data_IF_453230771585
#
_entry.id   IF_453230771585
#
_cell.length_a   1.000
_cell.length_b   1.000
_cell.length_c   1.000
_cell.angle_alpha   90.00
_cell.angle_beta   90.00
_cell.angle_gamma   90.00
#
_symmetry.space_group_name_H-M   'P 1'
#
loop_
_entity.id
_entity.type
_entity.pdbx_description
1 polymer ?
#
# COMPACT_ATOMS: atom_id res chain seq x y z
N UNK A 1 -0.84 -19.28 16.17
CA UNK A 1 -1.97 -19.26 16.63
C UNK A 1 -2.67 -19.62 15.33
N UNK A 2 -3.63 -20.41 15.56
CA UNK A 2 -4.22 -21.11 14.20
C UNK A 2 -5.37 -20.86 14.23
N UNK A 3 -6.44 -20.61 15.04
CA UNK A 3 -7.28 -20.61 15.20
C UNK A 3 -7.53 -18.88 14.69
N UNK A 4 -8.42 -18.42 14.38
CA UNK A 4 -8.74 -16.79 14.35
C UNK A 4 -9.83 -16.24 15.05
N UNK A 5 -10.05 -14.72 15.25
CA UNK A 5 -10.88 -14.60 15.96
C UNK A 5 -12.45 -14.90 15.37
N UNK A 6 -12.96 -14.89 15.94
CA UNK A 6 -14.68 -15.00 15.30
C UNK A 6 -15.49 -14.06 14.41
N UNK A 7 -15.65 -13.58 13.77
CA UNK A 7 -16.72 -12.73 13.27
C UNK A 7 -15.31 -11.52 13.06
N UNK A 8 -14.73 -11.91 12.67
CA UNK A 8 -13.57 -10.55 12.48
C UNK A 8 -13.00 -11.23 11.09
N UNK A 9 -12.67 -9.98 10.02
CA UNK A 9 -11.86 -10.72 8.93
C UNK A 9 -10.02 -9.86 9.37
N UNK A 10 -10.07 -9.12 9.64
CA UNK A 10 -8.80 -8.30 10.20
C UNK A 10 -8.58 -7.37 11.20
N UNK A 11 -7.45 -8.02 12.48
CA UNK A 11 -6.99 -7.67 13.48
C UNK A 11 -6.07 -6.64 13.58
N UNK A 12 -6.30 -5.34 13.85
CA UNK A 12 -5.13 -4.34 14.02
C UNK A 12 -4.30 -4.33 15.78
N UNK A 13 -3.12 -4.40 15.47
CA UNK A 13 -2.73 -4.16 16.91
C UNK A 13 -1.63 -2.84 16.67
N UNK A 14 -2.25 -2.37 17.35
CA UNK A 14 -1.85 -0.55 17.41
C UNK A 14 -0.80 -0.54 19.06
N UNK A 15 0.19 -0.29 18.44
CA UNK A 15 1.64 0.19 19.21
C UNK A 15 2.37 1.96 19.19
N UNK A 16 2.85 2.12 20.23
CA UNK A 16 3.55 3.54 19.69
C UNK A 16 4.77 3.49 20.83
N UNK A 17 5.43 4.14 19.63
CA UNK A 17 6.61 4.87 20.94
C UNK A 17 6.44 6.55 20.89
N UNK A 18 7.65 6.80 21.74
CA UNK A 18 7.90 8.48 21.55
C UNK A 18 9.70 8.40 21.98
N UNK A 19 9.56 8.54 20.47
CA UNK A 19 11.11 9.10 20.06
C UNK A 19 10.94 10.06 19.06
N UNK A 20 12.56 11.18 19.41
CA UNK A 20 12.72 12.25 18.71
C UNK A 20 13.18 12.49 17.63
N UNK A 21 13.48 11.02 17.03
CA UNK A 21 13.84 10.72 15.79
C UNK A 21 12.55 9.40 15.32
N UNK A 22 12.51 9.21 13.99
CA UNK A 22 12.06 8.15 13.27
C UNK A 22 10.96 8.60 12.46
N UNK A 23 10.14 7.97 11.92
CA UNK A 23 8.87 8.21 10.78
C UNK A 23 7.67 8.43 11.85
N UNK A 24 6.53 9.08 11.23
CA UNK A 24 5.53 9.34 11.74
C UNK A 24 5.07 8.52 12.20
N UNK A 25 4.39 7.24 11.04
CA UNK A 25 3.76 5.57 11.63
C UNK A 25 4.61 4.61 10.54
N UNK A 26 4.50 3.78 10.87
CA UNK A 26 4.92 2.68 10.30
C UNK A 26 3.36 1.28 9.93
N UNK A 27 3.60 0.65 8.93
CA UNK A 27 2.57 -0.40 9.31
C UNK A 27 2.61 -1.61 8.54
N UNK A 28 2.90 -2.88 8.86
CA UNK A 28 2.59 -4.15 7.70
C UNK A 28 1.40 -5.09 8.48
N UNK A 29 1.58 -5.95 7.29
CA UNK A 29 0.69 -7.18 7.54
C UNK A 29 1.41 -8.11 8.60
N UNK A 30 1.03 -8.89 9.27
CA UNK A 30 1.69 -10.05 10.45
C UNK A 30 1.50 -11.24 10.05
N UNK A 31 0.12 -11.53 9.33
CA UNK A 31 -0.27 -12.89 9.13
C UNK A 31 -1.67 -13.31 8.30
N UNK A 32 -1.56 -14.00 7.34
CA UNK A 32 -2.69 -14.17 5.99
C UNK A 32 -3.36 -15.12 6.17
N UNK A 33 -4.47 -15.20 6.14
CA UNK A 33 -5.65 -16.26 5.82
C UNK A 33 -4.67 -17.41 5.06
N UNK A 34 -4.38 -19.18 6.01
CA UNK A 34 -4.27 -20.18 5.70
C UNK A 34 -5.12 -21.04 4.53
N UNK A 35 -6.40 -20.26 4.65
CA UNK A 35 -7.65 -20.54 3.57
C UNK A 35 -7.61 -20.65 2.05
N UNK A 36 -8.16 -20.69 1.53
CA UNK A 36 -8.38 -20.99 -0.16
C UNK A 36 -7.99 -19.30 -0.66
N UNK A 37 -8.09 -18.24 0.52
CA UNK A 37 -7.58 -16.77 -0.11
C UNK A 37 -6.61 -16.26 1.12
N UNK A 38 -5.77 -16.42 0.49
CA UNK A 38 -4.52 -15.77 1.45
C UNK A 38 -4.94 -13.92 1.52
N UNK A 39 -5.45 -13.56 2.33
CA UNK A 39 -5.79 -12.37 2.79
C UNK A 39 -5.48 -11.88 4.33
N UNK A 40 -4.74 -10.64 4.44
CA UNK A 40 -4.15 -10.32 5.25
C UNK A 40 -5.45 -10.06 6.70
N UNK A 41 -5.17 -10.39 7.83
CA UNK A 41 -5.44 -10.86 8.89
C UNK A 41 -5.32 -10.53 10.53
N UNK A 42 -4.14 -10.35 10.33
CA UNK A 42 -3.56 -9.34 11.29
C UNK A 42 -2.32 -8.09 10.59
N UNK A 43 -2.64 -7.16 11.06
CA UNK A 43 -1.51 -6.18 11.09
C UNK A 43 -0.67 -5.36 11.80
N UNK A 44 -0.12 -4.74 12.25
CA UNK A 44 0.90 -3.92 13.04
C UNK A 44 0.56 -2.38 12.66
N UNK A 45 0.23 -1.67 13.05
CA UNK A 45 0.58 -0.10 13.02
C UNK A 45 1.21 0.22 14.25
N UNK A 46 2.67 0.75 14.23
CA UNK A 46 3.50 1.81 15.02
C UNK A 46 3.61 2.92 14.66
N UNK A 47 3.09 3.66 15.73
CA UNK A 47 3.20 5.11 15.82
C UNK A 47 4.13 6.23 16.99
N UNK A 48 4.73 6.75 16.30
CA UNK A 48 5.41 7.32 16.83
C UNK A 48 4.85 9.05 17.51
N UNK A 49 4.17 8.77 18.75
CA UNK A 49 3.63 9.82 19.42
C UNK A 49 4.47 11.42 19.14
N UNK A 50 5.73 11.19 19.55
CA UNK A 50 6.69 12.55 19.77
C UNK A 50 6.33 13.37 18.52
N UNK A 51 6.10 12.69 17.02
CA UNK A 51 6.10 13.49 15.59
C UNK A 51 4.56 13.46 15.50
N UNK A 52 3.83 12.86 15.80
CA UNK A 52 2.52 12.85 15.09
C UNK A 52 1.64 14.13 15.90
N UNK A 53 1.40 13.58 17.11
CA UNK A 53 0.90 14.00 17.59
C UNK A 53 0.76 15.91 18.57
N UNK A 54 1.92 16.29 17.83
CA UNK A 54 2.91 17.61 18.34
C UNK A 54 1.92 18.97 18.82
N UNK A 55 0.72 18.90 17.89
CA UNK A 55 -0.49 20.02 17.62
C UNK A 55 -1.81 19.54 17.54
N UNK A 56 -2.64 18.15 18.03
CA UNK A 56 -3.31 17.80 17.93
C UNK A 56 -4.91 18.88 17.61
N UNK A 57 -4.58 19.93 18.74
CA UNK A 57 -5.93 20.38 18.61
C UNK A 57 -5.69 21.32 17.41
N UNK A 58 -4.86 21.36 16.26
CA UNK A 58 -4.72 21.97 15.02
C UNK A 58 -5.31 21.33 13.90
N UNK A 59 -6.65 21.43 13.42
CA UNK A 59 -7.51 20.85 12.03
C UNK A 59 -6.50 20.26 11.11
N UNK A 60 -5.02 21.12 10.77
CA UNK A 60 -4.51 20.72 9.38
C UNK A 60 -3.32 19.79 10.16
N UNK A 61 -3.69 19.20 11.26
CA UNK A 61 -2.18 18.61 11.52
C UNK A 61 -3.16 17.24 12.22
N UNK A 62 -4.10 17.07 12.42
CA UNK A 62 -5.06 16.49 12.55
C UNK A 62 -5.56 15.78 11.65
N UNK A 63 -5.72 15.97 10.43
CA UNK A 63 -6.23 15.67 9.13
C UNK A 63 -4.91 15.64 8.34
N UNK A 64 -3.28 15.64 8.61
CA UNK A 64 -2.68 14.65 7.97
C UNK A 64 -2.32 13.89 8.84
N UNK A 65 -2.30 13.69 10.14
CA UNK A 65 -2.24 12.40 10.76
C UNK A 65 -3.17 11.44 10.61
N UNK A 66 -4.51 11.61 10.35
CA UNK A 66 -5.43 10.71 9.73
C UNK A 66 -4.99 10.16 8.61
N UNK A 67 -4.28 11.13 7.68
CA UNK A 67 -4.10 10.81 6.10
C UNK A 67 -2.84 9.43 6.50
N UNK A 68 -1.99 10.12 6.88
CA UNK A 68 -0.56 8.89 7.47
C UNK A 68 -1.73 7.50 8.03
N UNK A 69 -2.26 8.07 8.74
CA UNK A 69 -2.78 6.55 9.55
C UNK A 69 -3.89 5.68 8.30
N UNK A 70 -4.18 6.66 7.24
CA UNK A 70 -4.56 5.43 6.16
C UNK A 70 -4.11 4.99 5.44
N UNK A 71 -3.03 5.78 5.49
CA UNK A 71 -2.30 5.38 4.72
C UNK A 71 -1.15 3.68 4.62
N UNK A 72 -1.21 4.04 6.03
CA UNK A 72 -0.37 2.51 6.68
C UNK A 72 -1.09 1.65 7.00
N UNK A 73 -2.62 1.55 7.32
CA UNK A 73 -3.19 0.90 7.25
C UNK A 73 -3.07 0.44 5.56
N UNK A 74 -3.79 1.11 4.48
CA UNK A 74 -3.14 0.57 3.37
C UNK A 74 -2.89 -0.52 3.40
N UNK A 75 -1.30 -0.16 3.48
CA UNK A 75 -0.38 -1.16 3.31
C UNK A 75 -0.35 -2.39 4.42
N UNK A 76 -0.84 -2.82 5.07
CA UNK A 76 -1.68 -3.66 5.73
C UNK A 76 -2.89 -4.61 5.19
N UNK A 77 -3.43 -3.98 4.42
CA UNK A 77 -4.96 -4.39 3.69
C UNK A 77 -4.14 -5.16 2.35
N UNK A 78 -3.16 -4.76 2.20
CA UNK A 78 -2.14 -5.15 0.91
C UNK A 78 -1.55 -4.49 0.02
N UNK A 79 -1.45 -3.05 -0.41
CA UNK A 79 -0.82 -2.36 -1.01
C UNK A 79 0.53 -2.60 -1.09
N UNK A 80 1.18 -3.24 -1.23
CA UNK A 80 2.67 -3.57 -0.88
C UNK A 80 3.30 -4.24 -2.08
N UNK A 81 4.73 -4.16 -2.38
CA UNK A 81 5.15 -5.33 -3.19
C UNK A 81 5.13 -6.45 -2.73
N UNK A 82 5.42 -7.19 -1.41
CA UNK A 82 5.20 -8.34 -1.05
C UNK A 82 3.50 -8.67 -1.02
N UNK A 83 2.39 -7.69 -1.03
CA UNK A 83 1.14 -7.89 -0.96
C UNK A 83 0.59 -8.54 -2.02
N UNK A 84 1.67 -8.34 -3.12
CA UNK A 84 0.94 -8.13 -4.60
C UNK A 84 1.08 -9.24 -4.82
N UNK A 85 2.31 -10.28 -4.33
CA UNK A 85 2.29 -11.75 -4.50
C UNK A 85 1.04 -12.47 -4.17
N UNK A 86 0.34 -11.93 -3.61
CA UNK A 86 -1.07 -12.66 -2.92
C UNK A 86 -2.17 -12.04 -3.52
N UNK A 87 -2.11 -11.52 -4.54
CA UNK A 87 -3.83 -10.51 -5.32
C UNK A 87 -4.17 -11.48 -5.96
N UNK A 88 -5.50 -11.56 -5.93
CA UNK A 88 -5.97 -12.65 -6.83
C UNK A 88 -5.93 -12.24 -8.48
N UNK A 89 -5.55 -12.98 -9.43
CA UNK A 89 -5.59 -13.13 -10.53
C UNK A 89 -7.16 -13.01 -11.43
N UNK A 90 -8.13 -12.17 -11.80
CA UNK A 90 -9.55 -12.25 -12.01
C UNK A 90 -9.72 -13.44 -13.36
N UNK A 91 -8.50 -13.39 -14.14
CA UNK A 91 -8.52 -13.76 -15.43
C UNK A 91 -8.03 -15.70 -14.66
N UNK A 92 -7.55 -16.07 -13.61
CA UNK A 92 -7.42 -17.72 -13.54
C UNK A 92 -7.84 -17.76 -12.44
N UNK A 93 -8.64 -16.97 -11.45
CA UNK A 93 -8.96 -17.23 -10.04
C UNK A 93 -8.01 -17.52 -9.29
N UNK A 94 -6.68 -17.78 -9.71
CA UNK A 94 -5.39 -17.86 -8.71
C UNK A 94 -4.95 -16.62 -8.24
N UNK A 95 -3.95 -16.89 -7.48
CA UNK A 95 -3.18 -16.07 -7.07
C UNK A 95 -1.74 -15.51 -7.91
N UNK A 96 -1.59 -14.06 -8.17
CA UNK A 96 -0.45 -13.93 -9.62
C UNK A 96 0.71 -14.94 -8.64
N UNK A 97 1.23 -14.73 -7.50
CA UNK A 97 2.13 -15.49 -7.40
C UNK A 97 3.88 -15.03 -7.38
N UNK A 98 4.96 -15.64 -7.80
CA UNK A 98 6.24 -15.46 -8.31
C UNK A 98 6.15 -14.20 -9.38
N UNK A 99 5.06 -14.48 -10.32
CA UNK A 99 4.75 -13.71 -11.56
C UNK A 99 4.20 -12.42 -11.28
N UNK A 100 3.76 -12.35 -10.65
CA UNK A 100 2.82 -10.73 -9.86
C UNK A 100 3.89 -9.88 -11.04
N UNK A 101 5.05 -9.45 -10.67
CA UNK A 101 5.72 -8.39 -12.08
C UNK A 101 5.33 -8.36 -13.11
N UNK A 102 5.33 -9.65 -13.83
CA UNK A 102 5.05 -9.90 -15.09
C UNK A 102 4.05 -9.53 -15.38
N UNK A 103 2.89 -10.16 -14.64
CA UNK A 103 1.50 -9.67 -15.34
C UNK A 103 0.78 -8.85 -14.79
N UNK A 104 1.23 -7.99 -13.33
CA UNK A 104 0.67 -6.60 -13.19
C UNK A 104 1.31 -5.50 -13.15
N UNK A 105 2.60 -5.69 -13.92
CA UNK A 105 3.49 -4.58 -14.02
C UNK A 105 4.25 -4.39 -15.77
N UNK A 106 4.16 -3.26 -15.94
CA UNK A 106 5.23 -2.78 -17.70
C UNK A 106 6.51 -1.93 -16.91
N UNK A 107 7.48 -2.05 -18.07
CA UNK A 107 8.45 -1.00 -17.77
C UNK A 107 8.50 -0.09 -18.73
N UNK A 108 8.60 1.14 -18.62
CA UNK A 108 9.01 2.23 -19.68
C UNK A 108 9.80 3.28 -19.19
N UNK A 109 10.63 3.83 -20.47
CA UNK A 109 11.18 4.69 -20.25
C UNK A 109 10.68 6.29 -20.10
N UNK A 110 10.14 6.95 -19.49
CA UNK A 110 9.31 7.81 -18.98
C UNK A 110 10.34 9.14 -18.51
N UNK A 111 10.35 9.86 -19.33
CA UNK A 111 11.36 11.55 -19.12
C UNK A 111 12.93 11.16 -18.47
N UNK A 112 13.73 9.65 -19.94
CA UNK A 112 14.94 9.41 -19.63
C UNK A 112 15.18 8.36 -18.49
N UNK A 113 13.61 8.47 -17.34
CA UNK A 113 13.70 7.21 -15.99
C UNK A 113 12.93 5.91 -16.14
N UNK A 114 13.75 5.14 -16.17
CA UNK A 114 12.88 3.51 -15.97
C UNK A 114 11.73 3.62 -15.33
N UNK A 115 10.74 3.56 -15.74
CA UNK A 115 9.09 3.72 -14.17
C UNK A 115 8.42 2.14 -14.94
N UNK A 116 7.87 1.73 -13.90
CA UNK A 116 6.90 1.15 -13.92
C UNK A 116 6.16 1.29 -13.39
N UNK A 117 5.12 0.71 -13.98
CA UNK A 117 3.86 1.12 -14.28
C UNK A 117 2.96 -0.25 -13.40
N UNK A 118 1.83 0.06 -12.70
CA UNK A 118 0.90 -0.97 -12.04
C UNK A 118 -0.54 -1.13 -13.17
N UNK A 119 -0.51 -2.30 -13.78
CA UNK A 119 -1.41 -2.63 -15.14
C UNK A 119 -2.88 -3.40 -14.89
N UNK A 120 -2.82 -3.75 -13.36
CA UNK A 120 -4.54 -4.39 -13.09
C UNK A 120 -5.50 -3.15 -13.95
N UNK A 121 -6.48 -4.01 -13.97
CA UNK A 121 -7.79 -3.61 -14.52
C UNK A 121 -8.41 -2.36 -14.30
N UNK A 122 -8.71 -3.15 -12.73
CA UNK A 122 -8.78 -1.46 -11.62
C UNK A 122 -8.61 -0.11 -11.71
N UNK A 123 -7.05 -0.31 -11.45
CA UNK A 123 -6.03 0.47 -11.87
C UNK A 123 -5.78 1.55 -12.79
N UNK A 124 -5.95 0.70 -14.00
CA UNK A 124 -5.83 1.31 -15.14
C UNK A 124 -7.40 2.33 -15.58
N UNK A 125 -8.67 1.50 -14.80
CA UNK A 125 -9.98 2.27 -15.26
C UNK A 125 -9.87 3.39 -13.99
N UNK A 126 -9.41 3.73 -12.86
CA UNK A 126 -9.39 4.66 -12.09
C UNK A 126 -8.38 5.92 -12.65
N UNK A 127 -6.92 5.51 -13.36
CA UNK A 127 -6.28 6.08 -13.59
C UNK A 127 -6.52 6.82 -14.73
N UNK A 128 -7.41 6.10 -15.78
CA UNK A 128 -7.83 6.82 -17.03
C UNK A 128 -9.07 7.72 -16.68
N UNK A 129 -9.73 7.37 -15.73
CA UNK A 129 -10.39 8.58 -14.90
C UNK A 129 -9.75 9.31 -14.71
N UNK A 130 -9.50 9.39 -13.52
CA UNK A 130 -8.77 10.46 -12.89
C UNK A 130 -7.69 11.53 -13.42
N UNK A 131 -7.40 11.30 -14.74
CA UNK A 131 -6.17 12.12 -15.84
C UNK A 131 -6.97 12.47 -16.65
N UNK A 132 -8.21 11.87 -16.87
CA UNK A 132 -9.15 12.07 -18.34
C UNK A 132 -7.78 11.47 -19.43
N UNK A 133 -7.66 10.19 -19.18
CA UNK A 133 -6.40 9.66 -20.26
C UNK A 133 -7.05 8.68 -20.91
N UNK A 134 -8.08 8.47 -21.53
CA UNK A 134 -8.24 6.97 -22.01
C UNK A 134 -7.24 5.89 -22.75
N UNK A 135 -6.21 6.89 -22.90
CA UNK A 135 -4.96 5.76 -23.04
C UNK A 135 -4.15 5.48 -22.15
N UNK A 136 -3.98 6.28 -20.91
CA UNK A 136 -2.95 5.69 -19.87
C UNK A 136 -3.32 3.90 -19.77
N UNK A 137 -2.29 3.30 -19.54
CA UNK A 137 -1.91 1.78 -19.69
C UNK A 137 -1.84 1.25 -18.14
N UNK A 138 -1.81 2.18 -17.16
CA UNK A 138 -1.71 2.12 -15.69
C UNK A 138 -1.09 3.06 -14.78
N UNK A 139 -0.75 3.06 -13.60
CA UNK A 139 -1.09 3.68 -13.03
C UNK A 139 0.63 3.98 -12.28
N UNK A 140 1.95 5.04 -12.14
CA UNK A 140 2.92 4.90 -11.97
C UNK A 140 3.08 4.44 -10.48
N UNK A 141 4.20 3.58 -10.22
CA UNK A 141 4.65 3.09 -8.87
C UNK A 141 5.85 3.58 -8.56
N UNK A 142 6.36 4.24 -7.44
CA UNK A 142 7.31 4.84 -6.86
C UNK A 142 8.56 3.61 -7.20
N UNK A 143 9.35 4.35 -8.13
CA UNK A 143 10.63 3.47 -8.81
C UNK A 143 11.91 3.88 -7.76
N UNK A 144 11.82 4.93 -6.64
CA UNK A 144 13.00 4.68 -5.99
C UNK A 144 12.99 4.75 -4.54
N UNK A 145 14.14 4.73 -3.68
CA UNK A 145 14.11 4.60 -2.18
C UNK A 145 14.47 2.66 -1.83
N UNK A 146 14.39 2.43 -1.14
CA UNK A 146 14.51 1.22 -0.41
C UNK A 146 13.48 -0.18 -0.67
N UNK A 147 13.81 -1.13 0.12
CA UNK A 147 12.85 -2.41 -0.16
C UNK A 147 11.36 -1.98 0.51
N UNK A 148 10.79 -0.64 1.34
CA UNK A 148 10.19 -0.64 1.96
C UNK A 148 9.29 0.32 0.95
N UNK A 149 10.07 1.09 0.32
CA UNK A 149 9.39 2.23 -0.77
C UNK A 149 8.85 1.99 -1.91
N UNK A 150 9.53 1.34 -2.46
CA UNK A 150 9.83 1.09 -3.95
C UNK A 150 8.69 -0.08 -4.63
N UNK A 151 7.52 -0.07 -5.26
CA UNK A 151 6.55 -0.89 -5.60
C UNK A 151 5.30 -0.87 -4.52
N UNK A 152 5.84 -0.03 -3.17
CA UNK A 152 4.69 -0.06 -2.58
C UNK A 152 4.19 1.62 -2.12
N UNK A 153 4.54 2.49 -3.37
CA UNK A 153 3.55 3.68 -3.31
C UNK A 153 3.43 3.89 -4.72
N UNK A 154 2.41 5.08 -4.78
CA UNK A 154 2.37 5.36 -6.12
C UNK A 154 3.62 6.77 -6.48
N UNK A 155 4.22 7.11 -7.49
CA UNK A 155 5.10 8.06 -8.12
C UNK A 155 4.42 9.38 -7.26
N UNK A 156 5.42 9.74 -6.36
CA UNK A 156 4.72 10.65 -6.08
C UNK A 156 4.66 12.07 -7.13
N UNK A 157 5.81 12.31 -8.05
CA UNK A 157 5.24 13.46 -8.94
C UNK A 157 4.18 13.43 -9.51
N UNK A 158 3.40 12.55 -9.67
CA UNK A 158 2.39 12.22 -10.75
C UNK A 158 0.88 12.89 -9.81
N UNK A 159 0.68 12.05 -8.04
CA UNK A 159 -0.34 12.53 -7.80
C UNK A 159 0.00 13.48 -6.94
N UNK A 160 0.54 14.22 -6.46
CA UNK A 160 1.10 15.03 -5.52
C UNK A 160 0.90 16.77 -6.68
N UNK A 161 -0.09 16.95 -7.10
CA UNK A 161 -0.44 18.03 -8.24
C UNK A 161 -1.62 18.32 -7.81
#
# INVERSE_FOLDING_TARGET
MTEGIPNSDLHLHIIYENQKKGFKADAVYCALAVNDIARPIFGQVSFNIYNMFEQDDNPVVFNNDLEITIHEIIHIVGFSANAMYYWMNPKTNKRYGKEYKKDLQIEKTIRKIKTVFLTSKNVVEVTRKYYNCPTAEGMQIENQGGQGTQGAHWEKTIIFN
#
